data_IF_393707905456
#
_entry.id   IF_393707905456
#
_cell.length_a   1.000
_cell.length_b   1.000
_cell.length_c   1.000
_cell.angle_alpha   90.00
_cell.angle_beta   90.00
_cell.angle_gamma   90.00
#
_symmetry.space_group_name_H-M   'P 1'
#
loop_
_entity.id
_entity.type
_entity.pdbx_description
1 polymer ?
#
# COMPACT_ATOMS: atom_id res chain seq x y z
N UNK A 1 -10.43 13.51 -9.70
CA UNK A 1 -11.80 12.70 -10.50
C UNK A 1 -11.43 11.33 -10.65
N UNK A 2 -12.03 10.12 -10.50
CA UNK A 2 -11.83 9.03 -10.39
C UNK A 2 -11.52 8.23 -11.73
N UNK A 3 -10.72 7.55 -11.84
CA UNK A 3 -10.26 6.85 -12.81
C UNK A 3 -11.83 6.07 -13.47
N UNK A 4 -11.62 6.07 -14.94
CA UNK A 4 -12.19 6.01 -15.60
C UNK A 4 -12.86 4.44 -16.17
N UNK A 5 -11.90 4.21 -16.11
CA UNK A 5 -11.58 2.42 -16.06
C UNK A 5 -12.11 1.45 -15.31
N UNK A 6 -11.26 2.04 -14.05
CA UNK A 6 -11.99 1.80 -12.65
C UNK A 6 -13.49 1.61 -12.43
N UNK A 7 -14.18 2.98 -12.13
CA UNK A 7 -15.47 3.25 -12.34
C UNK A 7 -16.12 2.18 -13.26
N UNK A 8 -15.83 1.53 -14.66
CA UNK A 8 -16.57 1.12 -15.72
C UNK A 8 -15.99 -0.24 -15.02
N UNK A 9 -15.05 -1.19 -14.62
CA UNK A 9 -14.77 -2.39 -14.12
C UNK A 9 -16.00 -2.67 -12.80
N UNK A 10 -16.12 -1.66 -11.77
CA UNK A 10 -17.15 -1.59 -11.23
C UNK A 10 -18.74 -1.63 -11.32
N UNK A 11 -18.81 -0.98 -12.33
CA UNK A 11 -20.15 -0.95 -13.23
C UNK A 11 -20.90 -2.56 -13.84
N UNK A 12 -19.59 -3.02 -14.66
CA UNK A 12 -19.54 -4.01 -15.40
C UNK A 12 -19.40 -5.68 -14.30
N UNK A 13 -19.66 -4.95 -12.28
CA UNK A 13 -19.62 -6.28 -11.59
C UNK A 13 -20.46 -5.42 -10.96
N UNK A 14 -21.83 -4.45 -11.29
CA UNK A 14 -23.12 -5.03 -10.87
C UNK A 14 -23.19 -3.30 -9.77
N UNK A 15 -22.17 -3.20 -9.81
CA UNK A 15 -21.98 -1.77 -8.47
C UNK A 15 -22.76 -0.95 -8.69
N UNK A 16 -23.46 0.23 -7.87
CA UNK A 16 -24.02 1.42 -7.91
C UNK A 16 -22.75 2.01 -7.03
N UNK A 17 -22.59 2.86 -8.15
CA UNK A 17 -21.55 4.04 -7.97
C UNK A 17 -22.04 5.27 -7.86
N UNK A 18 -21.54 5.94 -6.27
CA UNK A 18 -22.07 7.28 -6.42
C UNK A 18 -20.90 8.04 -6.41
N UNK A 19 -20.70 9.21 -6.74
CA UNK A 19 -19.64 10.12 -6.88
C UNK A 19 -19.54 11.34 -6.10
N UNK A 20 -18.58 11.38 -5.27
CA UNK A 20 -18.62 12.42 -4.16
C UNK A 20 -16.86 12.90 -3.82
N UNK A 21 -16.23 13.42 -2.95
CA UNK A 21 -14.96 13.73 -2.98
C UNK A 21 -14.83 13.21 -1.68
N UNK A 22 -13.25 12.54 -1.74
CA UNK A 22 -12.91 11.68 -0.79
C UNK A 22 -13.31 11.77 0.90
N UNK A 23 -13.28 12.97 1.06
CA UNK A 23 -14.14 13.10 2.87
C UNK A 23 -15.40 13.14 2.78
N UNK A 24 -16.22 12.95 2.03
CA UNK A 24 -17.60 13.37 1.90
C UNK A 24 -18.42 11.25 1.58
N UNK A 25 -17.53 10.65 0.59
CA UNK A 25 -17.22 9.39 0.68
C UNK A 25 -17.27 8.88 1.89
N UNK A 26 -16.20 8.79 3.04
CA UNK A 26 -16.08 8.30 4.34
C UNK A 26 -17.54 8.75 5.21
N UNK A 27 -17.81 9.55 4.83
CA UNK A 27 -19.21 10.55 5.77
C UNK A 27 -20.61 9.18 5.23
N UNK A 28 -20.43 9.34 4.07
CA UNK A 28 -21.79 8.75 3.68
C UNK A 28 -21.90 7.09 3.53
N UNK A 29 -20.43 6.23 3.71
CA UNK A 29 -20.24 5.01 3.27
C UNK A 29 -20.57 4.79 5.29
N UNK A 30 -20.22 5.14 6.27
CA UNK A 30 -20.51 5.49 7.71
C UNK A 30 -22.24 5.73 7.83
N UNK A 31 -22.70 6.87 7.27
CA UNK A 31 -24.26 6.70 7.30
C UNK A 31 -24.77 5.60 7.09
N UNK A 32 -24.52 5.42 5.73
CA UNK A 32 -24.82 4.02 5.08
C UNK A 32 -25.19 2.64 6.05
N UNK A 33 -24.80 2.55 7.09
CA UNK A 33 -24.56 1.45 8.14
C UNK A 33 -26.02 1.38 8.94
N UNK A 34 -26.65 2.73 8.92
CA UNK A 34 -27.97 2.94 9.51
C UNK A 34 -29.16 2.36 8.87
N UNK A 35 -28.88 2.38 7.56
CA UNK A 35 -29.87 2.12 6.12
C UNK A 35 -29.23 0.70 6.82
N UNK A 36 -28.43 -0.29 7.37
CA UNK A 36 -28.23 -1.53 6.80
C UNK A 36 -27.51 -1.81 6.35
N UNK A 37 -26.17 -1.14 5.47
CA UNK A 37 -25.40 -1.20 4.53
C UNK A 37 -24.44 -1.82 5.78
N UNK A 38 -23.30 -2.49 4.94
CA UNK A 38 -22.04 -2.84 5.68
C UNK A 38 -20.82 -2.47 4.99
N UNK A 39 -20.29 -1.49 5.73
CA UNK A 39 -19.16 -0.70 5.73
C UNK A 39 -17.88 -1.33 5.93
N UNK A 40 -17.15 -1.52 4.20
CA UNK A 40 -15.87 -2.30 4.33
C UNK A 40 -14.82 -1.14 3.94
N UNK A 41 -13.97 -0.74 5.52
CA UNK A 41 -12.74 0.44 5.43
C UNK A 41 -12.30 -0.32 4.53
N UNK A 42 -11.27 0.77 3.50
CA UNK A 42 -10.36 0.51 3.03
C UNK A 42 -8.94 -0.36 3.31
N UNK A 43 -8.83 0.61 4.29
CA UNK A 43 -7.49 0.23 5.21
C UNK A 43 -7.14 0.66 6.66
N UNK A 44 -8.51 0.58 7.14
CA UNK A 44 -9.02 0.20 8.55
C UNK A 44 -9.86 -0.68 8.89
N UNK A 45 -9.72 -1.04 10.71
CA UNK A 45 -10.27 -1.74 11.54
C UNK A 45 -10.12 -3.33 11.37
N UNK A 46 -10.34 -3.80 12.49
CA UNK A 46 -9.84 -5.37 12.53
C UNK A 46 -9.88 -6.16 11.92
N UNK A 47 -11.17 -6.04 11.13
CA UNK A 47 -11.36 -6.99 9.96
C UNK A 47 -10.66 -6.60 8.82
N UNK A 48 -10.15 -5.51 8.33
CA UNK A 48 -9.59 -4.68 7.24
C UNK A 48 -8.14 -5.32 7.32
N UNK A 49 -7.34 -5.20 8.50
CA UNK A 49 -5.86 -5.38 9.37
C UNK A 49 -6.04 -6.91 9.17
N UNK A 50 -7.09 -8.03 9.35
CA UNK A 50 -7.46 -9.42 9.25
C UNK A 50 -7.27 -9.94 7.87
N UNK A 51 -8.24 -9.72 6.66
CA UNK A 51 -7.91 -9.88 5.57
C UNK A 51 -6.18 -9.85 5.16
N UNK A 52 -6.31 -8.66 5.09
CA UNK A 52 -4.65 -8.10 4.49
C UNK A 52 -3.33 -9.11 5.52
N UNK A 53 -3.45 -9.52 6.82
CA UNK A 53 -2.64 -10.53 7.38
C UNK A 53 -2.60 -11.61 6.80
N UNK A 54 -3.69 -12.16 5.97
CA UNK A 54 -3.91 -13.49 5.27
C UNK A 54 -2.43 -13.53 4.31
N UNK A 55 -2.40 -12.77 3.51
CA UNK A 55 -0.69 -12.60 2.97
C UNK A 55 0.42 -12.56 3.32
N UNK A 56 0.33 -12.17 4.68
CA UNK A 56 1.45 -13.15 5.85
C UNK A 56 1.52 -14.03 6.40
N UNK A 57 0.56 -14.70 6.35
CA UNK A 57 0.32 -16.09 6.61
C UNK A 57 0.78 -16.85 5.67
N UNK A 58 0.31 -16.42 3.76
CA UNK A 58 1.13 -17.18 3.05
C UNK A 58 2.52 -16.85 3.22
N UNK A 59 3.23 -15.70 3.36
CA UNK A 59 4.45 -15.63 3.28
C UNK A 59 5.39 -16.30 4.47
N UNK A 60 5.04 -16.53 5.93
CA UNK A 60 5.32 -17.58 6.91
C UNK A 60 4.91 -18.82 5.64
N UNK A 61 4.52 -19.54 5.40
CA UNK A 61 4.16 -20.48 4.92
C UNK A 61 5.06 -20.98 3.86
N UNK A 62 5.05 -20.46 3.18
CA UNK A 62 6.26 -20.48 1.93
C UNK A 62 7.55 -20.36 2.05
N UNK A 63 7.89 -19.19 3.39
CA UNK A 63 9.33 -19.33 4.01
C UNK A 63 9.47 -20.48 4.79
N UNK A 64 8.98 -21.02 5.79
CA UNK A 64 8.98 -22.36 6.24
C UNK A 64 9.26 -23.27 5.14
N UNK A 65 8.04 -23.54 3.87
CA UNK A 65 8.43 -25.02 2.70
C UNK A 65 9.26 -24.90 2.02
N UNK A 66 10.15 -23.47 1.90
CA UNK A 66 11.61 -23.09 1.08
C UNK A 66 12.68 -23.38 2.36
N UNK A 67 12.67 -23.59 3.67
CA UNK A 67 13.50 -23.18 4.84
C UNK A 67 14.44 -22.22 4.65
N UNK A 68 13.75 -21.01 4.37
CA UNK A 68 14.48 -19.27 3.99
C UNK A 68 14.28 -18.97 5.11
N UNK A 69 15.03 -17.63 5.62
CA UNK A 69 14.44 -16.06 6.39
C UNK A 69 15.17 -15.43 5.68
N UNK A 70 14.12 -14.06 5.44
CA UNK A 70 14.19 -12.85 5.50
C UNK A 70 14.56 -11.62 6.28
N UNK A 71 15.34 -11.24 6.07
CA UNK A 71 15.78 -9.93 6.78
C UNK A 71 15.13 -8.99 6.57
N UNK A 72 14.83 -8.25 5.48
CA UNK A 72 14.17 -6.93 5.51
C UNK A 72 12.79 -7.50 4.35
N UNK A 73 11.62 -6.87 4.90
CA UNK A 73 10.02 -6.57 3.78
C UNK A 73 9.86 -5.61 3.70
N UNK A 74 9.85 -5.25 2.63
CA UNK A 74 9.39 -4.05 1.96
C UNK A 74 7.67 -4.04 1.51
N UNK A 75 7.15 -2.95 2.19
CA UNK A 75 5.42 -2.79 1.73
C UNK A 75 5.34 -1.35 1.44
N UNK A 76 4.76 -1.18 0.28
CA UNK A 76 4.09 -0.03 -0.38
C UNK A 76 3.20 0.63 0.54
N UNK A 77 2.93 1.66 1.49
CA UNK A 77 1.71 2.32 2.21
C UNK A 77 1.21 3.51 1.86
N UNK A 78 -0.32 3.44 1.94
CA UNK A 78 -1.28 4.52 1.51
C UNK A 78 -1.70 4.53 2.85
N UNK A 79 -3.21 4.11 3.37
CA UNK A 79 -4.04 4.12 4.63
C UNK A 79 -3.04 3.39 5.67
N UNK A 80 -2.27 2.64 5.32
CA UNK A 80 -1.59 1.67 6.55
C UNK A 80 -2.29 0.20 6.44
N UNK A 81 -3.55 -0.05 6.05
CA UNK A 81 -3.81 -1.01 6.42
C UNK A 81 -3.26 -2.48 5.94
N UNK A 82 -2.44 -2.61 4.68
CA UNK A 82 -1.88 -3.50 4.08
C UNK A 82 -0.55 -3.92 5.13
N UNK A 83 0.38 -2.89 4.74
CA UNK A 83 1.56 -2.82 6.13
C UNK A 83 1.39 -3.16 7.39
N UNK A 84 0.18 -2.71 8.04
CA UNK A 84 -0.34 -3.33 9.70
C UNK A 84 -0.74 -4.52 9.29
N UNK A 85 -1.72 -5.13 8.62
CA UNK A 85 -2.31 -6.45 8.81
C UNK A 85 -0.40 -7.62 8.49
N UNK A 86 -0.10 -7.42 7.55
CA UNK A 86 0.78 -8.23 6.84
C UNK A 86 1.79 -8.58 7.90
N UNK A 87 2.41 -7.19 8.05
CA UNK A 87 3.59 -6.99 9.69
C UNK A 87 3.08 -7.82 11.06
N UNK A 88 2.05 -7.42 11.15
CA UNK A 88 1.54 -8.22 12.63
C UNK A 88 1.60 -9.55 12.15
N UNK A 89 1.20 -10.43 11.47
CA UNK A 89 1.45 -11.11 11.45
C UNK A 89 2.45 -12.20 10.89
N UNK A 90 3.42 -11.64 10.36
CA UNK A 90 5.18 -11.80 10.27
C UNK A 90 5.95 -11.64 11.12
N UNK A 91 5.66 -10.45 12.10
CA UNK A 91 6.21 -10.68 13.63
C UNK A 91 6.21 -11.39 14.13
N UNK A 92 4.91 -12.01 14.34
CA UNK A 92 5.09 -13.24 15.36
C UNK A 92 5.86 -14.61 14.73
N UNK A 93 5.72 -14.79 13.87
CA UNK A 93 7.21 -16.14 13.82
C UNK A 93 8.66 -15.37 13.30
N UNK A 94 8.52 -14.31 12.87
CA UNK A 94 9.97 -13.47 12.20
C UNK A 94 10.06 -11.77 13.06
N UNK A 95 10.26 -12.09 14.15
CA UNK A 95 10.56 -10.71 15.44
C UNK A 95 11.58 -10.05 15.20
N UNK A 96 12.54 -10.67 14.74
CA UNK A 96 13.76 -9.86 14.20
C UNK A 96 13.68 -9.11 12.47
N UNK A 97 12.77 -9.49 11.82
CA UNK A 97 12.60 -9.06 10.56
C UNK A 97 12.44 -7.46 10.63
N UNK A 98 13.10 -7.31 9.81
CA UNK A 98 12.84 -5.35 9.64
C UNK A 98 11.85 -5.48 8.59
N UNK A 99 10.55 -4.11 8.90
CA UNK A 99 9.47 -4.05 8.14
C UNK A 99 9.62 -2.18 7.89
N UNK A 100 10.06 -2.60 6.18
CA UNK A 100 10.13 -1.28 5.78
C UNK A 100 8.88 -0.74 5.04
N UNK A 101 8.20 0.75 5.25
CA UNK A 101 7.26 0.53 4.95
C UNK A 101 7.55 2.06 3.75
N UNK A 102 7.00 2.43 1.83
CA UNK A 102 7.52 2.98 1.31
C UNK A 102 6.24 3.65 1.16
N UNK A 103 6.51 5.02 0.63
CA UNK A 103 5.38 6.07 0.43
C UNK A 103 5.71 6.84 -0.69
N UNK A 104 5.10 7.45 -1.65
CA UNK A 104 5.49 8.11 -2.68
C UNK A 104 6.09 10.10 -1.70
N UNK A 105 6.82 10.59 -2.27
CA UNK A 105 7.24 11.78 -1.42
C UNK A 105 6.02 12.56 -1.79
N UNK A 106 5.11 13.13 -2.38
CA UNK A 106 4.50 13.93 -2.20
C UNK A 106 3.26 12.98 -2.06
N UNK A 107 3.15 12.42 -0.53
CA UNK A 107 2.04 11.75 -0.15
C UNK A 107 2.25 10.46 0.65
N UNK A 108 3.27 11.20 1.47
CA UNK A 108 3.63 10.25 2.62
C UNK A 108 3.07 10.53 4.17
N UNK A 109 1.52 10.55 4.30
CA UNK A 109 1.03 10.53 5.11
C UNK A 109 1.11 9.87 6.43
N UNK A 110 1.61 8.52 6.21
CA UNK A 110 1.68 7.74 7.49
C UNK A 110 2.65 7.82 7.74
N UNK A 111 4.03 8.57 6.83
CA UNK A 111 5.33 8.96 7.90
C UNK A 111 5.14 10.06 8.61
N UNK A 112 4.48 10.91 8.14
CA UNK A 112 3.92 12.16 8.47
C UNK A 112 2.99 11.81 10.34
N UNK A 113 1.86 11.14 9.97
CA UNK A 113 1.67 10.66 11.23
C UNK A 113 2.41 10.11 11.98
N UNK A 114 3.23 9.24 11.83
CA UNK A 114 3.66 8.15 12.54
C UNK A 114 5.22 9.87 13.54
N UNK A 115 5.56 10.45 12.56
CA UNK A 115 6.19 11.41 13.45
C UNK A 115 5.83 12.11 14.57
N UNK A 116 4.42 12.80 14.19
CA UNK A 116 3.68 13.52 14.70
C UNK A 116 2.66 12.81 16.37
N UNK A 117 3.40 11.21 15.71
CA UNK A 117 2.47 10.31 17.25
C UNK A 117 1.15 10.42 17.23
N UNK A 118 0.47 10.61 16.07
CA UNK A 118 -1.27 10.58 16.28
C UNK A 118 -1.69 10.43 14.51
N UNK A 119 -2.47 10.02 14.33
CA UNK A 119 -2.87 9.76 12.72
C UNK A 119 -3.76 11.07 12.46
N UNK A 120 -2.90 11.18 11.10
CA UNK A 120 -3.52 12.70 10.60
C UNK A 120 -4.54 12.71 9.69
N UNK A 121 -5.61 13.99 10.09
CA UNK A 121 -7.24 13.62 8.99
C UNK A 121 -7.16 14.46 8.04
N UNK A 122 -5.95 15.11 7.28
CA UNK A 122 -5.63 16.25 6.23
C UNK A 122 -4.48 16.37 6.05
N UNK A 123 -4.09 15.27 4.87
CA UNK A 123 -2.97 15.18 4.30
C UNK A 123 -3.00 15.67 2.64
N UNK A 124 -1.95 16.77 2.52
CA UNK A 124 -1.95 16.65 0.86
C UNK A 124 -1.30 15.89 0.48
N UNK A 125 -1.99 14.69 -0.69
CA UNK A 125 -1.57 14.26 -1.73
C UNK A 125 -1.68 14.64 -2.98
N UNK A 126 -0.29 14.56 -3.42
CA UNK A 126 -0.26 14.33 -4.88
C UNK A 126 0.87 13.60 -5.82
N UNK A 127 0.46 12.17 -6.18
CA UNK A 127 1.73 11.44 -6.61
C UNK A 127 0.67 10.79 -7.95
N UNK A 128 1.24 10.17 -8.41
CA UNK A 128 0.47 8.98 -9.54
C UNK A 128 0.34 8.02 -9.66
N UNK A 129 0.84 7.62 -8.01
CA UNK A 129 0.40 6.14 -6.93
C UNK A 129 -0.61 6.69 -6.14
N UNK A 130 -1.98 6.64 -7.21
CA UNK A 130 -3.32 7.44 -6.47
C UNK A 130 -3.82 6.21 -4.88
N UNK A 131 -3.36 4.87 -5.59
CA UNK A 131 -3.69 3.82 -4.56
C UNK A 131 -3.01 4.02 -2.92
N UNK A 132 -1.87 5.04 -3.29
CA UNK A 132 -1.04 5.12 -2.34
C UNK A 132 -1.33 6.55 -1.25
N UNK A 133 -2.70 7.11 -2.10
CA UNK A 133 -2.28 8.88 -2.02
C UNK A 133 -3.83 9.20 -0.60
N UNK A 134 -3.50 8.74 0.04
CA UNK A 134 -4.72 8.47 1.69
C UNK A 134 -4.71 9.86 2.10
N UNK A 135 -5.85 10.90 1.65
CA UNK A 135 -5.50 11.38 2.68
C UNK A 135 -5.77 12.39 4.03
N UNK A 136 -5.94 10.70 4.45
CA UNK A 136 -6.75 11.01 6.18
C UNK A 136 -5.75 9.56 6.46
N UNK A 137 -5.51 9.32 7.95
CA UNK A 137 -4.82 7.91 8.58
C UNK A 137 -5.75 7.72 9.59
N UNK A 138 -6.53 6.48 9.87
CA UNK A 138 -7.36 6.24 10.96
C UNK A 138 -6.78 5.80 12.39
N UNK A 139 -7.21 5.69 13.36
CA UNK A 139 -6.66 5.33 14.13
C UNK A 139 -6.24 4.01 14.52
N UNK A 140 -6.87 3.17 14.37
CA UNK A 140 -6.45 1.73 14.45
C UNK A 140 -5.34 1.15 13.57
N UNK A 141 -5.86 1.02 12.11
CA UNK A 141 -4.75 1.06 11.31
C UNK A 141 -2.95 1.69 11.69
N UNK A 142 -3.42 3.03 12.37
CA UNK A 142 -1.67 4.14 12.57
C UNK A 142 -1.56 2.77 14.01
N UNK A 143 -2.04 2.65 14.85
CA UNK A 143 -1.78 2.17 16.63
C UNK A 143 -1.03 1.14 15.69
N UNK A 144 -1.91 -0.10 15.00
CA UNK A 144 -0.74 -1.31 14.59
C UNK A 144 0.17 -1.21 13.89
N UNK A 145 0.67 -0.04 12.64
CA UNK A 145 1.67 0.48 12.06
C UNK A 145 2.49 0.98 12.80
N UNK A 146 2.23 1.71 14.24
CA UNK A 146 3.34 2.49 15.02
C UNK A 146 4.22 1.10 15.44
N UNK A 147 3.52 -0.06 15.76
CA UNK A 147 4.15 -1.02 16.52
C UNK A 147 4.83 -1.88 15.79
N UNK A 148 4.58 -2.00 14.26
CA UNK A 148 5.35 -3.28 13.67
C UNK A 148 6.06 -2.34 12.05
N UNK A 149 6.36 -1.39 12.51
CA UNK A 149 6.91 -0.92 10.83
C UNK A 149 8.49 -0.58 11.65
N UNK A 150 9.63 -0.39 11.39
CA UNK A 150 10.78 -0.41 12.14
C UNK A 150 11.11 1.48 11.12
N UNK A 151 11.09 1.19 9.76
CA UNK A 151 11.41 2.20 9.11
C UNK A 151 10.32 2.52 7.21
N UNK A 152 10.67 3.95 7.77
CA UNK A 152 9.59 4.68 6.32
C UNK A 152 10.88 5.33 5.44
N UNK A 153 10.67 4.92 4.26
CA UNK A 153 10.99 5.47 2.86
C UNK A 153 10.41 6.08 2.31
N UNK A 154 10.65 7.42 1.60
CA UNK A 154 9.54 8.16 0.37
C UNK A 154 10.52 7.79 -0.72
N UNK A 155 9.67 7.63 -2.41
CA UNK A 155 9.82 7.76 -3.12
C UNK A 155 9.60 8.29 -4.39
N UNK A 156 10.10 8.96 -5.03
CA UNK A 156 9.30 10.50 -6.46
C UNK A 156 8.88 9.21 -7.30
N UNK A 157 8.15 10.15 -7.82
CA UNK A 157 7.28 9.59 -8.97
C UNK A 157 7.82 8.58 -10.23
N UNK A 158 8.82 9.62 -10.38
CA UNK A 158 9.51 8.88 -11.69
C UNK A 158 10.32 8.37 -11.20
N UNK A 159 10.96 7.81 -9.98
CA UNK A 159 11.77 6.68 -9.52
C UNK A 159 10.59 5.49 -9.83
N UNK A 160 9.37 6.03 -9.62
CA UNK A 160 8.14 4.51 -9.86
C UNK A 160 8.07 4.24 -11.44
N UNK A 161 7.51 5.36 -11.67
CA UNK A 161 8.06 5.09 -13.78
C UNK A 161 8.96 4.61 -14.01
N UNK A 162 9.87 4.50 -13.95
CA UNK A 162 11.59 3.69 -14.38
C UNK A 162 11.24 2.84 -13.93
N UNK A 163 10.54 2.39 -12.35
CA UNK A 163 10.52 0.82 -12.32
C UNK A 163 9.04 0.08 -12.25
N UNK A 164 8.02 0.82 -13.08
CA UNK A 164 7.16 0.24 -13.98
C UNK A 164 7.59 -0.43 -15.35
N UNK A 165 8.73 0.82 -15.89
CA UNK A 165 9.02 0.33 -17.13
C UNK A 165 10.30 -0.92 -16.83
N UNK A 166 10.96 -0.83 -15.89
CA UNK A 166 11.75 -1.99 -15.70
C UNK A 166 11.19 -3.42 -15.62
N UNK A 167 9.79 -3.68 -14.59
CA UNK A 167 9.28 -4.84 -14.36
C UNK A 167 8.13 -5.23 -15.44
N UNK A 168 7.82 -4.95 -16.65
CA UNK A 168 7.75 -4.62 -17.88
C UNK A 168 8.47 -5.36 -18.99
N UNK A 169 9.33 -4.54 -18.69
CA UNK A 169 10.89 -5.09 -19.86
C UNK A 169 11.23 -6.54 -19.33
N UNK A 170 11.59 -6.43 -17.79
CA UNK A 170 12.21 -7.87 -17.36
C UNK A 170 11.64 -8.94 -16.58
N UNK A 171 10.20 -8.34 -16.49
CA UNK A 171 9.29 -10.21 -16.05
C UNK A 171 8.03 -10.02 -16.71
N UNK A 172 7.96 -9.23 -17.87
CA UNK A 172 6.63 -8.99 -18.13
C UNK A 172 5.81 -9.17 -17.19
N UNK A 173 5.87 -8.24 -16.13
CA UNK A 173 4.78 -7.58 -15.33
C UNK A 173 4.26 -6.33 -15.63
N UNK A 174 3.02 -6.02 -15.51
CA UNK A 174 1.98 -4.84 -16.00
C UNK A 174 2.07 -4.13 -14.81
N UNK A 175 2.53 -3.47 -14.27
CA UNK A 175 2.12 -2.68 -12.42
C UNK A 175 1.70 -1.74 -12.20
N UNK A 176 1.14 -1.24 -11.84
CA UNK A 176 0.50 0.10 -11.19
C UNK A 176 1.97 1.07 -10.88
N UNK A 177 1.89 2.33 -10.79
CA UNK A 177 2.76 3.01 -9.76
C UNK A 177 2.88 2.61 -8.41
N UNK A 178 1.70 2.36 -7.34
CA UNK A 178 1.57 1.60 -6.25
C UNK A 178 2.61 0.91 -5.92
N UNK A 179 2.76 -0.21 -7.10
CA UNK A 179 3.06 -1.55 -6.73
C UNK A 179 4.25 -1.93 -6.44
N UNK A 180 5.12 -0.64 -7.38
CA UNK A 180 6.52 -0.53 -7.92
C UNK A 180 7.35 0.26 -6.88
N UNK A 181 6.48 0.82 -5.82
CA UNK A 181 7.26 1.43 -4.92
C UNK A 181 8.36 1.38 -3.91
N UNK A 182 8.30 -0.27 -3.53
CA UNK A 182 9.22 -0.79 -2.73
C UNK A 182 10.44 -1.58 -3.23
N UNK A 183 9.84 -1.42 -4.99
CA UNK A 183 11.31 -1.95 -5.92
C UNK A 183 12.10 -0.77 -5.69
N UNK A 184 11.48 0.33 -6.44
CA UNK A 184 12.18 1.39 -6.45
C UNK A 184 12.96 2.25 -5.32
N UNK A 185 12.59 2.29 -3.68
CA UNK A 185 12.63 2.30 -2.62
C UNK A 185 14.65 1.40 -2.70
N UNK A 186 14.02 0.06 -2.74
CA UNK A 186 15.31 -0.66 -2.80
C UNK A 186 16.88 -0.48 -3.55
N UNK A 187 16.15 0.05 -4.81
CA UNK A 187 17.64 0.28 -5.48
C UNK A 187 17.44 2.11 -5.55
N UNK A 188 16.74 2.99 -4.88
CA UNK A 188 17.43 4.33 -5.33
C UNK A 188 17.65 4.88 -3.56
N UNK A 189 17.05 4.19 -2.36
CA UNK A 189 17.12 4.78 -1.44
C UNK A 189 17.85 3.91 -0.90
N UNK A 190 17.79 2.50 -0.58
CA UNK A 190 18.67 1.65 0.67
C UNK A 190 19.13 0.77 0.04
N UNK A 191 19.39 0.61 -0.99
CA UNK A 191 20.15 -0.33 -1.59
C UNK A 191 21.25 -1.12 -0.83
N UNK A 192 22.47 -0.05 -0.27
CA UNK A 192 23.76 0.38 0.44
C UNK A 192 23.44 -0.33 1.64
N UNK A 193 22.16 -0.30 2.00
CA UNK A 193 22.28 -0.67 3.84
C UNK A 193 21.98 -2.24 3.77
N UNK A 194 20.82 -2.42 2.19
CA UNK A 194 21.08 -3.88 2.68
C UNK A 194 21.51 -4.90 1.54
N UNK A 195 22.85 -4.46 1.68
CA UNK A 195 23.61 -5.44 0.56
C UNK A 195 23.88 -6.76 1.61
N UNK A 196 23.84 -8.11 1.21
CA UNK A 196 24.09 -8.96 1.60
C UNK A 196 23.00 -9.33 2.69
N UNK A 197 21.65 -8.77 2.81
CA UNK A 197 20.55 -9.45 3.36
C UNK A 197 19.54 -9.69 2.22
N UNK A 198 18.82 -10.85 2.78
CA UNK A 198 17.48 -11.43 2.08
C UNK A 198 16.39 -10.56 2.12
N UNK A 199 15.88 -9.81 1.36
CA UNK A 199 15.47 -8.61 1.07
C UNK A 199 14.38 -9.28 0.34
N UNK A 200 12.43 -9.31 0.63
CA UNK A 200 11.24 -9.63 0.30
C UNK A 200 11.11 -7.74 0.20
N UNK A 201 9.97 -8.35 -1.42
CA UNK A 201 9.31 -7.17 -1.60
C UNK A 201 8.17 -7.33 -2.34
N UNK A 202 6.89 -6.50 -1.20
CA UNK A 202 5.49 -7.26 -2.07
C UNK A 202 5.40 -6.44 -2.98
N UNK A 203 4.88 -7.04 -4.56
CA UNK A 203 4.11 -6.33 -5.72
C UNK A 203 3.04 -6.23 -5.86
N UNK A 204 1.51 -5.34 -5.30
CA UNK A 204 0.89 -6.11 -4.98
C UNK A 204 0.34 -4.81 -5.76
N UNK A 205 -0.76 -4.55 -6.87
CA UNK A 205 -1.10 -3.71 -7.66
C UNK A 205 -1.01 -3.77 -9.40
N UNK A 206 -2.27 -4.50 -10.32
CA UNK A 206 -2.14 -4.06 -11.63
C UNK A 206 -3.12 -3.29 -12.16
N UNK A 207 -3.85 -3.16 -11.54
CA UNK A 207 -5.36 -2.53 -11.41
C UNK A 207 -4.90 -1.27 -12.09
N UNK A 208 -4.26 -1.06 -13.22
CA UNK A 208 -4.20 0.20 -14.53
C UNK A 208 -4.41 -0.12 -15.71
N UNK A 209 -5.13 0.58 -16.84
CA UNK A 209 -5.20 0.31 -18.02
C UNK A 209 -4.08 0.58 -19.63
N UNK A 210 -3.99 0.24 -20.19
CA UNK A 210 -2.94 0.10 -21.07
C UNK A 210 -2.81 1.89 -21.47
N UNK A 211 -3.60 2.55 -21.25
CA UNK A 211 -3.71 3.94 -22.37
C UNK A 211 -3.17 4.63 -20.62
N UNK A 212 -3.64 4.94 -19.46
CA UNK A 212 -2.90 5.30 -18.35
C UNK A 212 -1.73 4.82 -18.06
N UNK A 213 -1.01 3.50 -18.35
CA UNK A 213 0.08 2.79 -17.92
C UNK A 213 1.10 3.66 -19.55
N UNK A 214 1.09 3.56 -20.34
CA UNK A 214 1.44 4.58 -21.97
C UNK A 214 1.40 5.59 -21.11
N UNK A 215 0.52 6.29 -20.80
CA UNK A 215 1.07 8.02 -20.64
C UNK A 215 1.52 8.46 -19.51
N UNK A 216 1.83 7.24 -18.66
CA UNK A 216 2.84 8.04 -17.20
C UNK A 216 4.62 6.96 -17.29
N UNK A 217 4.20 6.48 -18.91
CA UNK A 217 5.94 5.45 -19.13
C UNK A 217 6.12 6.17 -20.24
N UNK A 218 5.77 6.91 -21.04
CA UNK A 218 6.45 7.69 -22.45
C UNK A 218 7.22 8.93 -21.94
#
# INVERSE_FOLDING_TARGET
SANKYRVQTCKNYGANIIFTNPKQAFLDAENAKNEGYYFIHPFDGPLTLQGSATLGLEIVEYLKSINTKIDNLLISVGGGGLISGVSSYIKQFYPKIKIIGVEPENANGLNQSLRANKPLNNVNVNSIADSLSAPLHMQYSFDVAKEVIDEMVTVSDDEMKKFMVFCYKKFKLFLEPACVAGLAALKYKINNKLIGKNTMVILCGSNIDKKTWSDLTN
#
